data_IF_744064228492
#
_entry.id   IF_744064228492
#
_cell.length_a   1.000
_cell.length_b   1.000
_cell.length_c   1.000
_cell.angle_alpha   90.00
_cell.angle_beta   90.00
_cell.angle_gamma   90.00
#
_symmetry.space_group_name_H-M   'P 1'
#
loop_
_entity.id
_entity.type
_entity.pdbx_description
1 polymer ?
#
# COMPACT_ATOMS: atom_id res chain seq x y z
N UNK A 1 -4.68 15.25 14.88
CA UNK A 1 -5.12 14.32 13.84
C UNK A 1 -5.47 13.17 14.28
N UNK A 2 -6.14 12.42 14.09
CA UNK A 2 -7.20 11.05 14.34
C UNK A 2 -6.18 10.08 14.31
N UNK A 3 -5.20 9.30 15.23
CA UNK A 3 -4.31 8.31 15.52
C UNK A 3 -4.55 6.94 15.31
N UNK A 4 -6.19 6.69 14.36
CA UNK A 4 -6.86 5.59 14.08
C UNK A 4 -7.35 5.99 12.97
N UNK A 5 -6.71 5.56 11.56
CA UNK A 5 -7.28 4.99 10.31
C UNK A 5 -8.13 4.30 10.09
N UNK A 6 -9.34 4.25 9.20
CA UNK A 6 -9.98 2.95 8.95
C UNK A 6 -10.46 3.19 7.42
N UNK A 7 -10.47 1.11 7.48
CA UNK A 7 -10.39 1.42 5.63
C UNK A 7 -11.34 -0.09 5.57
N UNK A 8 -11.63 -0.45 4.44
CA UNK A 8 -12.20 -1.81 4.33
C UNK A 8 -11.56 -2.36 1.88
N UNK A 9 -12.08 -3.23 1.93
CA UNK A 9 -12.13 -3.65 0.78
C UNK A 9 -13.59 -3.13 0.07
N UNK A 10 -13.55 -3.29 -1.07
CA UNK A 10 -14.80 -2.88 -1.65
C UNK A 10 -16.18 -3.35 -1.58
N UNK A 11 -15.99 -4.97 -1.23
CA UNK A 11 -17.27 -4.89 -0.39
C UNK A 11 -17.64 -5.43 0.91
N UNK A 12 -16.60 -4.43 1.52
CA UNK A 12 -16.60 -4.66 3.08
C UNK A 12 -16.35 -5.18 3.56
N UNK A 13 -16.10 -7.15 3.03
CA UNK A 13 -15.70 -8.29 4.09
C UNK A 13 -14.46 -8.47 4.26
N UNK A 14 -13.58 -7.73 4.09
CA UNK A 14 -11.98 -6.97 5.30
C UNK A 14 -12.49 -5.96 5.52
N UNK A 15 -12.66 -5.67 6.74
CA UNK A 15 -12.56 -4.02 7.81
C UNK A 15 -10.93 -4.13 8.14
N UNK A 16 -10.30 -2.97 8.27
CA UNK A 16 -9.20 -2.75 8.95
C UNK A 16 -9.26 -1.51 9.66
N UNK A 17 -8.46 -1.52 11.11
CA UNK A 17 -8.11 -0.30 11.30
C UNK A 17 -6.22 -0.01 11.64
N UNK A 18 -5.86 1.09 11.07
CA UNK A 18 -4.56 1.11 11.74
C UNK A 18 -3.86 2.19 12.14
N UNK A 19 -2.92 2.66 13.22
CA UNK A 19 -2.76 3.58 14.11
C UNK A 19 -1.21 3.68 14.30
N UNK A 20 -1.15 5.03 14.24
CA UNK A 20 0.43 5.54 13.94
C UNK A 20 1.13 4.81 12.87
N UNK A 21 0.88 5.34 11.52
CA UNK A 21 1.50 4.94 10.34
C UNK A 21 2.82 5.70 10.22
N UNK A 22 3.53 4.77 9.92
CA UNK A 22 4.94 4.89 9.71
C UNK A 22 5.43 5.71 8.90
N UNK A 23 4.71 6.18 7.33
CA UNK A 23 4.85 6.97 6.64
C UNK A 23 3.44 7.32 5.84
N UNK A 24 3.72 8.55 5.58
CA UNK A 24 2.05 8.53 4.35
C UNK A 24 2.35 7.73 3.24
N UNK A 25 1.46 8.20 1.97
CA UNK A 25 1.61 7.51 1.15
C UNK A 25 2.82 7.43 0.15
N UNK A 26 3.52 6.11 -0.18
CA UNK A 26 4.26 6.16 -0.85
C UNK A 26 3.99 5.64 -2.44
N UNK A 27 4.33 6.28 -3.48
CA UNK A 27 3.49 6.06 -4.74
C UNK A 27 4.94 4.48 -5.73
N UNK A 28 4.27 3.55 -5.85
CA UNK A 28 5.45 2.41 -6.16
C UNK A 28 4.85 2.10 -7.93
N UNK A 29 5.78 2.33 -8.75
CA UNK A 29 5.67 2.46 -10.04
C UNK A 29 6.33 0.93 -10.84
N UNK A 30 6.60 0.13 -10.28
CA UNK A 30 7.33 -1.14 -10.49
C UNK A 30 6.21 -1.98 -11.20
N UNK A 31 6.58 -2.93 -12.24
CA UNK A 31 5.91 -3.63 -13.16
C UNK A 31 4.58 -4.46 -12.18
N UNK A 32 4.86 -5.44 -11.12
CA UNK A 32 4.37 -5.70 -10.32
C UNK A 32 2.98 -4.97 -9.61
N UNK A 33 3.25 -4.02 -9.31
CA UNK A 33 2.13 -2.59 -8.83
C UNK A 33 1.22 -2.49 -9.94
N UNK A 34 2.31 -2.09 -11.01
CA UNK A 34 1.38 -1.68 -12.04
C UNK A 34 -0.01 -2.72 -12.88
N UNK A 35 0.83 -3.87 -12.93
CA UNK A 35 -0.20 -5.43 -13.40
C UNK A 35 -1.27 -5.68 -12.32
N UNK A 36 -0.76 -5.09 -11.55
CA UNK A 36 -1.90 -5.66 -10.40
C UNK A 36 -3.05 -4.33 -9.88
N UNK A 37 -2.35 -3.25 -10.22
CA UNK A 37 -3.43 -2.12 -10.14
C UNK A 37 -3.96 -1.50 -10.91
N UNK A 38 -3.80 -1.57 -12.16
CA UNK A 38 -4.07 -0.94 -13.66
C UNK A 38 -3.09 0.15 -13.43
N UNK A 39 -2.52 0.73 -12.43
CA UNK A 39 -1.86 2.25 -12.36
C UNK A 39 -0.23 1.65 -12.06
N UNK A 40 -0.23 2.38 -10.25
CA UNK A 40 0.74 2.51 -9.44
C UNK A 40 0.29 1.57 -8.59
N UNK A 41 0.83 1.56 -7.72
CA UNK A 41 0.71 1.56 -6.02
C UNK A 41 0.91 2.58 -5.28
N UNK A 42 -0.66 2.93 -4.41
CA UNK A 42 -0.32 3.83 -3.29
C UNK A 42 -0.21 3.47 -2.09
N UNK A 43 0.86 3.10 -1.18
CA UNK A 43 0.66 3.19 0.50
C UNK A 43 1.28 3.54 1.42
N UNK A 44 0.55 3.49 2.37
CA UNK A 44 0.94 3.96 3.60
C UNK A 44 1.44 3.23 4.21
N UNK A 45 2.23 2.77 5.60
CA UNK A 45 2.65 1.74 5.93
C UNK A 45 2.36 2.14 7.96
N UNK A 46 2.01 0.71 8.62
CA UNK A 46 2.06 0.76 9.66
C UNK A 46 2.70 -0.62 10.36
N UNK A 47 3.25 -0.32 11.73
CA UNK A 47 3.55 -1.44 12.33
C UNK A 47 2.84 -2.26 12.45
N UNK A 48 3.01 -3.98 12.35
CA UNK A 48 1.99 -4.88 12.21
C UNK A 48 1.07 -4.61 13.50
N UNK A 49 1.84 -4.48 14.94
CA UNK A 49 1.01 -4.23 16.21
C UNK A 49 -0.04 -2.89 16.04
N UNK A 50 0.30 -2.25 15.27
CA UNK A 50 -0.96 -1.05 14.96
C UNK A 50 -1.60 -1.47 13.37
N UNK A 51 -2.00 -2.37 13.34
CA UNK A 51 -2.81 -3.24 12.13
C UNK A 51 -4.13 -4.19 12.40
N UNK A 52 -4.88 -3.46 12.80
CA UNK A 52 -5.89 -4.78 13.55
C UNK A 52 -6.99 -5.35 11.92
N UNK A 53 -6.86 -5.94 11.64
CA UNK A 53 -7.82 -6.93 10.72
C UNK A 53 -8.84 -7.97 11.51
N UNK A 54 -10.09 -7.49 10.29
CA UNK A 54 -11.01 -8.25 10.94
C UNK A 54 -11.58 -8.77 8.70
N UNK A 55 -12.24 -10.08 9.03
CA UNK A 55 -12.77 -10.90 7.90
C UNK A 55 -11.06 -11.10 6.92
N UNK A 56 -10.16 -11.86 8.16
CA UNK A 56 -8.44 -12.09 7.71
C UNK A 56 -8.70 -13.52 6.65
N UNK A 57 -10.13 -14.31 6.78
CA UNK A 57 -10.24 -15.27 6.10
C UNK A 57 -10.62 -14.69 4.89
N UNK A 58 -10.85 -14.00 4.37
CA UNK A 58 -11.28 -13.42 3.21
C UNK A 58 -10.61 -12.53 2.29
N UNK A 59 -8.82 -12.53 3.22
CA UNK A 59 -8.07 -12.47 2.51
C UNK A 59 -7.27 -13.54 1.45
N UNK A 60 -6.83 -13.75 0.25
CA UNK A 60 -5.69 -14.65 -0.29
C UNK A 60 -4.10 -13.50 0.02
N UNK A 61 -3.62 -14.48 0.05
CA UNK A 61 -1.67 -14.37 -0.09
C UNK A 61 -1.09 -14.83 -0.64
N UNK A 62 -0.82 -13.72 -2.04
CA UNK A 62 0.18 -13.99 -2.53
C UNK A 62 1.74 -13.66 -2.79
N UNK A 63 2.74 -14.61 -2.85
CA UNK A 63 3.86 -14.41 -2.72
C UNK A 63 4.17 -13.60 -4.20
N UNK A 64 4.83 -12.38 -4.11
CA UNK A 64 4.93 -12.01 -5.18
C UNK A 64 6.40 -11.90 -5.47
N UNK A 65 7.39 -12.32 -4.69
CA UNK A 65 8.90 -12.39 -4.26
C UNK A 65 9.51 -13.09 -3.43
N UNK A 66 10.30 -14.09 -3.31
CA UNK A 66 10.95 -14.61 -2.22
C UNK A 66 10.64 -14.03 -0.77
N UNK A 67 10.62 -12.38 -1.03
CA UNK A 67 10.86 -11.81 0.35
C UNK A 67 9.54 -10.86 0.46
N UNK A 68 8.08 -10.84 -0.39
CA UNK A 68 7.31 -10.15 -0.34
C UNK A 68 6.37 -11.30 -0.69
N UNK A 69 4.98 -10.86 -0.01
CA UNK A 69 3.70 -10.88 -0.22
C UNK A 69 2.62 -9.64 -0.51
N UNK A 70 1.16 -10.03 -1.11
CA UNK A 70 0.40 -9.57 -1.70
C UNK A 70 -0.73 -9.65 -0.53
N UNK A 71 -2.19 -9.09 -0.35
CA UNK A 71 -2.70 -9.08 0.16
C UNK A 71 -3.76 -8.70 -0.34
N UNK A 72 -4.85 -9.62 -0.96
CA UNK A 72 -5.94 -8.62 -1.18
C UNK A 72 -7.72 -9.65 -1.16
N UNK A 73 -9.02 -8.92 -1.34
CA UNK A 73 -9.67 -9.68 -0.69
C UNK A 73 -10.11 -10.44 -2.04
N UNK A 74 -10.56 -11.90 -1.37
CA UNK A 74 -11.07 -13.35 -2.35
C UNK A 74 -12.17 -12.82 -3.10
N UNK A 75 -13.08 -11.86 -2.31
CA UNK A 75 -14.54 -11.44 -2.94
C UNK A 75 -15.15 -10.85 -4.18
N UNK A 76 -13.84 -9.42 -4.14
CA UNK A 76 -13.99 -8.38 -4.61
C UNK A 76 -12.46 -7.79 -5.46
N UNK A 77 -11.91 -8.78 -5.13
CA UNK A 77 -10.76 -8.69 -5.96
C UNK A 77 -9.92 -7.28 -5.33
N UNK A 78 -9.94 -6.54 -4.35
CA UNK A 78 -9.01 -5.56 -3.95
C UNK A 78 -7.93 -5.47 -3.70
N UNK A 79 -6.85 -4.99 -3.44
CA UNK A 79 -5.77 -4.94 -2.98
C UNK A 79 -5.87 -4.32 -2.13
N UNK A 80 -5.24 -4.83 -0.89
CA UNK A 80 -5.60 -3.77 0.35
C UNK A 80 -4.14 -4.29 1.04
N UNK A 81 -2.87 -5.15 1.04
CA UNK A 81 -1.80 -4.96 1.71
C UNK A 81 -0.50 -5.82 0.87
N UNK A 82 0.58 -4.91 1.17
CA UNK A 82 2.13 -5.12 0.85
C UNK A 82 2.43 -5.79 2.36
N UNK A 83 3.34 -6.76 2.10
CA UNK A 83 3.99 -6.93 3.33
C UNK A 83 5.35 -7.69 2.80
N UNK A 84 6.27 -7.67 3.70
CA UNK A 84 7.82 -7.97 3.48
C UNK A 84 7.73 -9.06 4.36
N UNK A 85 8.36 -10.42 4.43
CA UNK A 85 8.14 -11.39 4.98
C UNK A 85 9.09 -11.06 6.34
N UNK A 86 10.71 -10.53 6.36
CA UNK A 86 11.27 -10.50 7.45
C UNK A 86 10.88 -8.96 7.94
N UNK A 87 9.58 -8.01 7.95
CA UNK A 87 9.50 -6.87 8.52
C UNK A 87 8.50 -7.21 9.20
N UNK A 88 8.29 -6.66 11.06
CA UNK A 88 6.90 -6.47 11.50
C UNK A 88 5.88 -5.71 10.97
N UNK A 89 6.14 -5.03 9.63
CA UNK A 89 5.45 -3.81 8.95
C UNK A 89 4.52 -3.87 7.72
N UNK A 90 3.77 -3.63 7.70
CA UNK A 90 2.83 -3.87 6.47
C UNK A 90 2.13 -2.42 5.77
N UNK A 91 2.55 -2.60 4.98
CA UNK A 91 1.94 -1.69 3.68
C UNK A 91 0.09 -1.83 3.77
N UNK A 92 -0.54 -0.52 3.57
CA UNK A 92 -1.72 -0.73 3.53
C UNK A 92 -1.91 0.45 2.06
N UNK A 93 -2.51 -0.20 1.26
CA UNK A 93 -3.13 0.55 -0.24
C UNK A 93 -4.17 1.56 -0.09
N UNK A 94 -3.59 2.72 0.13
CA UNK A 94 -4.09 4.14 0.30
C UNK A 94 -5.82 4.13 -0.21
N UNK A 95 -6.08 3.80 -0.92
CA UNK A 95 -7.59 3.75 -1.48
C UNK A 95 -8.18 2.78 -1.08
N UNK A 96 -7.68 1.88 0.16
CA UNK A 96 -8.35 0.90 0.79
C UNK A 96 -8.98 2.31 2.56
N UNK A 97 -8.30 2.84 2.35
CA UNK A 97 -9.28 3.71 3.54
C UNK A 97 -10.54 4.69 3.69
N UNK A 98 -10.96 4.73 4.60
CA UNK A 98 -12.20 5.73 4.58
C UNK A 98 -11.86 7.19 4.65
N UNK A 99 -13.08 8.31 3.92
CA UNK A 99 -12.54 8.95 3.71
C UNK A 99 -13.18 10.04 5.47
N UNK A 100 -12.86 10.90 5.61
CA UNK A 100 -11.28 11.76 5.38
C UNK A 100 -9.78 10.94 5.97
N UNK A 101 -9.16 10.60 4.96
CA UNK A 101 -8.55 9.96 5.37
C UNK A 101 -6.75 11.11 6.15
N UNK A 102 -7.36 12.04 5.83
CA UNK A 102 -5.82 12.62 6.29
C UNK A 102 -4.51 12.28 6.14
N UNK A 103 -4.63 11.71 4.73
CA UNK A 103 -2.99 10.84 4.63
C UNK A 103 -2.60 12.49 3.05
N UNK A 104 -0.96 12.44 3.28
CA UNK A 104 -0.89 12.91 1.71
C UNK A 104 0.87 11.74 1.56
N UNK A 105 0.84 12.13 0.39
CA UNK A 105 1.90 11.08 -0.67
C UNK A 105 3.49 12.02 -0.43
N UNK A 106 4.52 11.09 -0.57
CA UNK A 106 5.58 11.49 0.41
C UNK A 106 6.99 11.38 -1.00
N UNK A 107 6.35 11.11 -2.07
CA UNK A 107 7.10 10.21 -3.08
C UNK A 107 7.11 9.47 -3.82
N UNK A 108 8.04 9.01 -4.86
CA UNK A 108 7.93 8.00 -5.78
C UNK A 108 9.12 7.30 -6.01
N UNK A 109 8.60 5.70 -6.10
CA UNK A 109 9.83 5.07 -6.07
C UNK A 109 9.36 4.00 -7.29
N UNK A 110 10.76 3.59 -8.42
CA UNK A 110 10.91 2.57 -8.96
C UNK A 110 10.25 3.48 -10.31
N UNK A 111 10.28 4.76 -10.81
CA UNK A 111 9.51 5.42 -11.42
C UNK A 111 10.98 5.42 -12.94
N UNK A 112 11.75 4.23 -12.85
CA UNK A 112 12.03 3.73 -14.34
C UNK A 112 11.43 2.75 -14.97
N UNK A 113 10.27 2.18 -14.41
CA UNK A 113 9.15 1.46 -14.42
C UNK A 113 8.28 1.98 -14.70
N UNK A 114 7.77 3.26 -14.76
CA UNK A 114 6.27 3.93 -14.74
C UNK A 114 5.55 3.84 -15.99
N UNK A 115 4.59 3.55 -16.10
CA UNK A 115 3.58 3.70 -17.21
C UNK A 115 4.53 4.62 -18.61
N UNK A 116 4.19 4.80 -19.57
CA UNK A 116 4.64 5.68 -20.59
C UNK A 116 3.32 6.58 -21.15
N UNK A 117 2.13 6.23 -20.19
CA UNK A 117 0.83 7.01 -20.50
C UNK A 117 0.51 7.88 -19.32
N UNK A 118 1.72 8.35 -18.95
CA UNK A 118 1.55 9.90 -17.80
C UNK A 118 3.10 10.39 -17.40
N UNK A 119 2.81 11.33 -16.87
CA UNK A 119 3.39 12.63 -16.19
C UNK A 119 3.79 12.84 -14.83
N UNK A 120 4.66 12.58 -13.94
CA UNK A 120 4.38 13.15 -12.64
C UNK A 120 5.08 14.23 -12.41
N UNK A 121 4.35 14.88 -12.22
CA UNK A 121 4.69 16.80 -12.17
C UNK A 121 3.91 17.20 -10.84
N UNK A 122 3.60 16.32 -9.79
CA UNK A 122 3.15 17.04 -8.74
C UNK A 122 4.56 16.87 -7.35
N UNK A 123 5.61 17.15 -7.70
CA UNK A 123 6.93 18.09 -7.22
C UNK A 123 7.20 16.92 -6.13
N UNK A 124 7.27 15.89 -5.88
CA UNK A 124 7.69 15.14 -4.88
C UNK A 124 8.54 14.37 -4.87
N UNK A 125 9.66 13.88 -4.12
CA UNK A 125 10.41 13.06 -4.75
C UNK A 125 10.26 12.10 -5.46
N UNK A 126 11.34 12.00 -6.44
CA UNK A 126 10.93 10.84 -7.58
C UNK A 126 12.67 9.69 -7.86
N UNK A 127 11.97 8.58 -7.30
CA UNK A 127 13.40 7.51 -7.14
C UNK A 127 13.22 6.41 -8.45
N UNK A 128 14.42 5.99 -9.08
CA UNK A 128 14.69 5.43 -10.32
C UNK A 128 14.73 3.84 -10.30
N UNK A 129 14.47 3.53 -8.68
CA UNK A 129 14.85 2.07 -8.37
C UNK A 129 13.78 2.14 -6.78
N UNK A 130 13.72 1.42 -5.75
CA UNK A 130 13.43 1.76 -4.45
C UNK A 130 14.17 2.67 -3.40
N UNK A 131 13.10 3.61 -2.65
CA UNK A 131 13.94 5.01 -2.09
C UNK A 131 15.72 4.19 -1.39
N UNK A 132 16.14 5.26 -1.07
CA UNK A 132 17.07 4.47 -0.06
C UNK A 132 16.60 4.22 0.95
N UNK A 133 17.81 2.87 1.49
CA UNK A 133 17.36 2.87 3.19
C UNK A 133 17.94 4.47 3.80
N UNK A 134 17.80 4.83 4.15
CA UNK A 134 18.12 6.08 5.32
C UNK A 134 18.35 5.23 6.35
N UNK A 135 19.17 5.16 6.90
CA UNK A 135 19.42 4.08 8.04
C UNK A 135 19.08 4.96 9.21
#
# INVERSE_FOLDING_TARGET
MTDLNRGSCLCGAVRFTAKRLLRGVLYCHCLQCRKQSGHFYAAAKAADVDLVVQGGEEITWYAASPEAKRGFCRACGSALFWKHGNLDETSILAGAFDKPTGLSAVGHIFVADKGDYYSIDDGLPQHQRSAPVTD
#
